data_IF_876722505774
#
_entry.id   IF_876722505774
#
_cell.length_a   1.000
_cell.length_b   1.000
_cell.length_c   1.000
_cell.angle_alpha   90.00
_cell.angle_beta   90.00
_cell.angle_gamma   90.00
#
_symmetry.space_group_name_H-M   'P 1'
#
loop_
_entity.id
_entity.type
_entity.pdbx_description
1 polymer ?
#
# COMPACT_ATOMS: atom_id res chain seq x y z
N UNK A 1 4.56 15.16 0.59
CA UNK A 1 5.47 15.52 1.57
C UNK A 1 5.34 14.42 2.03
N UNK A 2 4.12 13.67 2.12
CA UNK A 2 3.69 12.66 3.08
C UNK A 2 4.64 11.25 3.09
N UNK A 3 4.92 11.05 1.56
CA UNK A 3 5.19 9.59 1.50
C UNK A 3 7.34 9.53 1.98
N UNK A 4 7.79 10.62 1.68
CA UNK A 4 9.01 10.96 2.36
C UNK A 4 9.05 11.15 3.78
N UNK A 5 8.26 11.69 4.21
CA UNK A 5 7.78 11.73 6.16
C UNK A 5 7.89 10.48 6.57
N UNK A 6 7.02 9.49 5.68
CA UNK A 6 6.55 8.02 6.44
C UNK A 6 7.96 7.15 6.10
N UNK A 7 8.64 7.15 5.15
CA UNK A 7 10.19 6.37 4.93
C UNK A 7 10.71 7.00 6.41
N UNK A 8 11.05 8.53 5.99
CA UNK A 8 12.02 8.27 7.60
C UNK A 8 11.33 8.11 8.69
N UNK A 9 10.23 7.95 8.59
CA UNK A 9 9.56 7.42 10.57
C UNK A 9 9.97 6.21 10.21
N UNK A 10 9.90 5.05 9.19
CA UNK A 10 10.11 3.84 9.42
C UNK A 10 11.56 3.45 9.65
N UNK A 11 12.81 4.09 8.80
CA UNK A 11 14.02 4.12 9.17
C UNK A 11 14.17 4.24 10.20
N UNK A 12 13.59 5.16 11.51
CA UNK A 12 13.69 5.53 12.78
C UNK A 12 13.41 4.75 13.76
N UNK A 13 12.20 4.23 13.20
CA UNK A 13 11.91 3.16 14.48
C UNK A 13 12.21 1.71 14.18
N UNK A 14 12.50 1.51 12.52
CA UNK A 14 13.02 -0.11 12.13
C UNK A 14 14.60 -0.45 12.96
N UNK A 15 15.20 1.10 12.91
CA UNK A 15 16.46 1.27 13.89
C UNK A 15 16.59 0.87 15.11
N UNK A 16 15.82 1.80 16.31
CA UNK A 16 15.09 1.67 17.14
C UNK A 16 14.97 0.16 17.77
N UNK A 17 14.34 -0.21 16.95
CA UNK A 17 13.56 -1.85 16.53
C UNK A 17 15.00 -3.17 16.74
N UNK A 18 15.91 -2.70 15.65
CA UNK A 18 17.16 -3.79 15.07
C UNK A 18 18.24 -3.10 16.62
N UNK A 19 17.83 -2.14 17.13
CA UNK A 19 19.17 -2.15 18.48
C UNK A 19 18.64 -2.73 19.85
N UNK A 20 17.18 -3.11 19.68
CA UNK A 20 16.66 -3.92 21.10
C UNK A 20 17.58 -4.45 21.24
N UNK A 21 18.07 -5.23 22.79
CA UNK A 21 19.00 -6.05 22.97
C UNK A 21 17.83 -7.62 23.07
N UNK A 22 18.68 -8.73 22.40
CA UNK A 22 17.92 -10.10 22.88
C UNK A 22 17.67 -10.14 24.69
N UNK A 23 16.48 -10.99 23.89
CA UNK A 23 15.21 -11.28 25.31
C UNK A 23 16.18 -12.04 26.74
N UNK A 24 16.35 -10.91 27.66
CA UNK A 24 17.36 -11.19 28.76
C UNK A 24 16.44 -12.45 29.40
N UNK A 25 17.63 -13.48 30.35
CA UNK A 25 16.92 -14.15 31.08
C UNK A 25 16.68 -13.84 32.37
N UNK A 26 17.29 -12.84 32.81
CA UNK A 26 17.25 -11.99 34.42
C UNK A 26 16.28 -11.33 34.19
N UNK A 27 15.61 -11.57 35.47
CA UNK A 27 13.99 -10.87 35.97
C UNK A 27 13.77 -9.26 35.79
N UNK A 28 15.51 -9.11 36.27
CA UNK A 28 15.60 -7.26 36.52
C UNK A 28 15.15 -6.32 34.74
N UNK A 29 16.27 -7.16 34.29
CA UNK A 29 16.86 -7.17 32.74
C UNK A 29 15.61 -7.27 31.88
N UNK A 30 14.72 -8.06 31.89
CA UNK A 30 13.37 -8.68 31.27
C UNK A 30 12.46 -7.76 31.75
N UNK A 31 12.04 -7.04 32.87
CA UNK A 31 11.37 -5.89 33.15
C UNK A 31 11.73 -4.95 32.60
N UNK A 32 13.22 -3.82 32.38
CA UNK A 32 13.82 -2.58 31.33
C UNK A 32 13.34 -3.24 30.51
N UNK A 33 13.56 -4.58 29.72
CA UNK A 33 13.32 -4.93 28.70
C UNK A 33 12.06 -4.90 27.93
N UNK A 34 10.19 -5.25 28.44
CA UNK A 34 9.38 -4.48 28.58
C UNK A 34 8.73 -3.31 28.35
N UNK A 35 9.60 -2.48 29.20
CA UNK A 35 9.81 -0.86 29.60
C UNK A 35 10.17 -0.44 28.37
N UNK A 36 10.89 -0.75 27.68
CA UNK A 36 11.31 -0.40 25.82
C UNK A 36 10.52 -0.55 25.19
N UNK A 37 10.14 -1.99 24.65
CA UNK A 37 8.79 -2.11 23.65
C UNK A 37 8.01 -1.47 24.10
N UNK A 38 7.28 -1.58 25.18
CA UNK A 38 5.70 -0.54 25.20
C UNK A 38 5.74 0.32 24.52
N UNK A 39 6.25 1.50 24.43
CA UNK A 39 6.67 2.71 24.02
C UNK A 39 6.50 2.72 22.03
N UNK A 40 7.80 2.07 22.07
CA UNK A 40 7.69 1.43 20.11
C UNK A 40 6.45 0.60 19.87
N UNK A 41 5.57 0.02 20.15
CA UNK A 41 4.88 -0.78 20.20
C UNK A 41 3.17 0.11 20.42
N UNK A 42 3.36 1.12 20.97
CA UNK A 42 2.10 2.23 21.19
C UNK A 42 2.06 3.13 19.87
N UNK A 43 4.12 3.45 20.10
CA UNK A 43 3.91 4.43 18.50
C UNK A 43 3.28 4.17 17.05
N UNK A 44 3.77 2.25 16.77
CA UNK A 44 3.81 1.60 15.58
C UNK A 44 2.07 1.85 15.29
N UNK A 45 1.17 1.86 16.50
CA UNK A 45 -0.63 1.33 16.74
C UNK A 45 -0.85 2.73 16.10
N UNK A 46 -0.26 3.67 16.87
CA UNK A 46 -0.70 4.97 16.19
C UNK A 46 -0.45 5.77 15.48
N UNK A 47 0.68 4.99 14.56
CA UNK A 47 1.03 5.24 13.45
C UNK A 47 0.03 4.75 11.86
N UNK A 48 -1.12 3.50 12.38
CA UNK A 48 -1.79 2.95 11.67
C UNK A 48 -2.80 4.23 10.92
N UNK A 49 -3.41 5.13 11.99
CA UNK A 49 -4.20 6.04 11.22
C UNK A 49 -3.80 6.81 10.00
N UNK A 50 -2.27 7.00 10.13
CA UNK A 50 -1.31 7.90 8.78
C UNK A 50 -0.63 6.61 7.85
N UNK A 51 -0.64 5.80 7.98
CA UNK A 51 -0.58 4.93 7.18
C UNK A 51 -1.87 4.53 6.14
N UNK A 52 -3.07 4.17 6.44
CA UNK A 52 -4.03 4.03 5.55
C UNK A 52 -4.55 5.79 5.09
N UNK A 53 -4.15 6.88 5.56
CA UNK A 53 -3.94 7.80 4.72
C UNK A 53 -3.50 8.18 3.54
N UNK A 54 -1.89 7.22 4.18
CA UNK A 54 -1.13 7.38 2.85
C UNK A 54 -1.36 6.73 1.55
N UNK A 55 -2.05 5.38 2.01
CA UNK A 55 -2.50 4.40 0.69
C UNK A 55 -3.89 4.97 0.14
N UNK A 56 -5.02 5.81 0.68
CA UNK A 56 -6.09 6.60 0.26
C UNK A 56 -5.44 7.53 -0.49
N UNK A 57 -4.57 7.94 -0.14
CA UNK A 57 -4.09 8.95 -1.75
C UNK A 57 -3.39 8.67 -2.73
N UNK A 58 -1.97 7.37 -2.09
CA UNK A 58 -2.01 6.56 -3.43
C UNK A 58 -3.10 5.99 -4.53
N UNK A 59 -3.60 5.23 -4.04
CA UNK A 59 -5.32 5.65 -4.57
C UNK A 59 -6.07 6.20 -5.74
N UNK A 60 -6.09 7.52 -4.96
CA UNK A 60 -6.55 8.46 -5.57
C UNK A 60 -5.59 8.83 -6.77
N UNK A 61 -4.52 8.91 -6.08
CA UNK A 61 -3.75 9.72 -7.12
C UNK A 61 -3.34 8.12 -8.70
N UNK A 62 -3.29 7.21 -8.21
CA UNK A 62 -3.86 5.89 -9.27
C UNK A 62 -4.66 6.01 -10.16
N UNK A 63 -6.10 6.67 -9.60
CA UNK A 63 -6.85 6.72 -10.30
C UNK A 63 -7.00 7.75 -11.22
N UNK A 64 -6.27 8.93 -11.00
CA UNK A 64 -6.51 10.21 -11.50
C UNK A 64 -5.29 9.56 -12.86
N UNK A 65 -4.27 9.11 -12.54
CA UNK A 65 -3.30 8.66 -13.62
C UNK A 65 -3.93 8.03 -14.73
N UNK A 66 -4.51 6.49 -14.32
CA UNK A 66 -5.24 6.00 -15.41
C UNK A 66 -6.23 6.85 -16.08
N UNK A 67 -7.23 7.85 -15.55
CA UNK A 67 -8.39 8.63 -15.80
C UNK A 67 -7.57 9.45 -16.99
N UNK A 68 -6.13 10.11 -16.97
CA UNK A 68 -5.52 10.68 -17.54
C UNK A 68 -4.81 9.98 -19.07
N UNK A 69 -4.53 9.07 -18.82
CA UNK A 69 -4.09 7.76 -19.62
C UNK A 69 -5.20 7.51 -21.35
N UNK A 70 -6.12 6.97 -20.48
CA UNK A 70 -7.45 7.23 -21.68
C UNK A 70 -7.82 8.48 -21.73
N UNK A 71 -7.47 9.11 -23.67
CA UNK A 71 -8.11 9.73 -23.97
C UNK A 71 -9.52 9.85 -24.15
N UNK A 72 -10.23 10.65 -23.35
CA UNK A 72 -11.91 10.48 -23.19
C UNK A 72 -12.06 10.12 -25.33
N UNK A 73 -12.89 9.45 -25.85
CA UNK A 73 -12.96 9.47 -26.93
C UNK A 73 -14.44 9.44 -27.20
N UNK A 74 -14.63 10.99 -26.98
CA UNK A 74 -15.73 11.14 -27.29
C UNK A 74 -15.88 11.07 -28.32
N UNK A 75 -16.48 9.95 -28.88
CA UNK A 75 -17.83 9.71 -30.39
C UNK A 75 -18.26 11.03 -30.48
N UNK A 76 -18.07 11.75 -31.53
CA UNK A 76 -19.06 12.71 -31.89
C UNK A 76 -20.77 12.51 -32.29
N UNK A 77 -21.59 12.22 -31.19
CA UNK A 77 -22.59 12.45 -31.30
C UNK A 77 -23.02 13.08 -32.69
N UNK A 78 -23.31 12.50 -34.06
CA UNK A 78 -24.27 12.75 -35.06
C UNK A 78 -25.21 13.23 -34.82
N UNK A 79 -25.55 14.63 -35.13
CA UNK A 79 -26.79 15.18 -34.85
C UNK A 79 -27.27 14.84 -36.05
N UNK A 80 -28.65 13.98 -35.64
CA UNK A 80 -29.53 13.41 -35.96
C UNK A 80 -30.61 14.79 -36.48
N UNK A 81 -30.03 15.67 -37.30
CA UNK A 81 -30.68 16.60 -38.39
C UNK A 81 -30.43 16.25 -40.23
N UNK A 82 -31.07 15.28 -40.76
CA UNK A 82 -30.35 14.63 -42.18
C UNK A 82 -32.23 14.60 -42.44
N UNK A 83 -32.73 15.61 -42.76
CA UNK A 83 -34.36 15.39 -43.52
C UNK A 83 -33.89 14.81 -45.14
N UNK A 84 -34.58 13.77 -45.23
CA UNK A 84 -34.86 13.06 -46.29
C UNK A 84 -33.51 13.29 -47.37
N UNK A 85 -32.79 11.85 -47.73
CA UNK A 85 -32.40 11.39 -49.70
C UNK A 85 -31.88 10.30 -49.39
N UNK A 86 -33.12 9.52 -50.20
CA UNK A 86 -33.13 7.86 -50.55
C UNK A 86 -31.41 7.66 -50.91
N UNK A 87 -31.45 6.43 -50.64
CA UNK A 87 -30.78 4.99 -51.79
C UNK A 87 -30.30 4.00 -51.13
N UNK A 88 -30.92 2.78 -51.91
CA UNK A 88 -30.68 1.34 -51.63
C UNK A 88 -28.76 1.03 -52.77
N UNK A 89 -27.88 1.30 -52.09
CA UNK A 89 -27.08 0.18 -52.16
C UNK A 89 -25.88 -0.31 -51.63
N UNK A 90 -25.25 -1.63 -51.32
CA UNK A 90 -23.93 -2.06 -50.98
C UNK A 90 -22.85 -1.39 -51.01
N UNK A 91 -21.97 -1.58 -50.03
CA UNK A 91 -20.71 -2.05 -49.59
C UNK A 91 -20.26 -2.73 -48.56
N UNK A 92 -19.83 -3.94 -48.87
CA UNK A 92 -19.38 -4.64 -47.90
C UNK A 92 -18.07 -3.90 -47.70
N UNK A 93 -18.11 -3.27 -46.63
CA UNK A 93 -17.34 -2.78 -45.87
C UNK A 93 -16.19 -3.43 -44.18
N UNK A 94 -15.91 -4.81 -44.24
CA UNK A 94 -14.91 -5.18 -43.45
C UNK A 94 -14.30 -4.15 -42.39
N UNK A 95 -15.34 -3.61 -41.50
CA UNK A 95 -14.43 -3.43 -39.98
C UNK A 95 -15.30 -3.79 -39.15
N UNK A 96 -14.69 -5.02 -38.56
CA UNK A 96 -13.64 -5.62 -38.27
C UNK A 96 -13.96 -4.48 -37.18
N UNK A 97 -13.99 -3.35 -36.52
CA UNK A 97 -13.94 -2.66 -35.39
C UNK A 97 -12.83 -3.36 -34.09
N UNK A 98 -11.65 -3.15 -34.18
CA UNK A 98 -11.02 -3.55 -33.82
C UNK A 98 -11.16 -4.66 -32.65
N UNK A 99 -11.08 -5.46 -32.31
CA UNK A 99 -10.31 -6.34 -31.02
C UNK A 99 -9.61 -5.36 -30.09
N UNK A 100 -10.47 -3.89 -29.49
CA UNK A 100 -9.67 -3.59 -28.89
C UNK A 100 -8.35 -4.54 -27.94
N UNK A 101 -7.20 -4.39 -28.77
CA UNK A 101 -6.25 -5.56 -27.86
C UNK A 101 -6.19 -5.01 -26.67
N UNK A 102 -7.40 -5.80 -25.75
CA UNK A 102 -6.47 -5.87 -24.14
C UNK A 102 -5.97 -7.37 -24.54
N UNK A 103 -5.17 -7.24 -25.03
CA UNK A 103 -3.29 -6.64 -24.83
C UNK A 103 -3.47 -6.30 -23.48
N UNK A 104 -3.08 -7.34 -22.58
CA UNK A 104 -1.85 -7.39 -21.49
C UNK A 104 -1.41 -5.83 -21.50
N UNK A 105 -1.89 -5.11 -21.59
CA UNK A 105 -1.53 -4.02 -20.46
C UNK A 105 -1.32 -4.58 -19.16
N UNK A 106 0.27 -5.13 -18.97
CA UNK A 106 0.90 -5.95 -17.63
C UNK A 106 0.20 -4.19 -17.08
N UNK A 107 -0.29 -4.16 -16.28
CA UNK A 107 -0.40 -2.52 -15.63
C UNK A 107 0.67 -2.88 -14.65
N UNK A 108 1.62 -2.32 -15.11
CA UNK A 108 2.96 -2.18 -14.35
C UNK A 108 2.26 -1.12 -13.50
N UNK A 109 2.42 -1.68 -11.92
CA UNK A 109 1.98 -1.54 -11.14
C UNK A 109 2.54 0.47 -10.83
N UNK A 110 1.73 1.28 -10.65
CA UNK A 110 2.19 3.06 -11.02
C UNK A 110 3.62 2.44 -10.05
N UNK A 111 4.45 3.30 -10.25
CA UNK A 111 5.77 3.44 -9.66
C UNK A 111 5.28 4.03 -8.15
N UNK A 112 4.29 4.56 -7.81
CA UNK A 112 3.73 5.01 -6.28
C UNK A 112 3.08 3.79 -5.75
N UNK A 113 2.36 3.25 -6.29
CA UNK A 113 1.98 1.63 -6.28
C UNK A 113 3.04 0.96 -5.67
N UNK A 114 3.38 1.01 -6.61
CA UNK A 114 5.30 -0.02 -6.00
C UNK A 114 5.86 0.59 -4.71
N UNK A 115 6.62 1.99 -4.68
CA UNK A 115 6.75 2.70 -3.42
C UNK A 115 5.73 2.02 -1.88
N UNK A 116 4.64 2.08 -2.44
CA UNK A 116 3.41 2.32 -1.00
C UNK A 116 3.08 0.60 -0.35
N UNK A 117 3.33 0.18 -1.86
CA UNK A 117 3.25 -1.49 -1.20
C UNK A 117 4.85 -1.68 -0.60
N UNK A 118 5.93 -1.38 -1.15
CA UNK A 118 7.17 -1.32 0.21
C UNK A 118 7.13 -1.17 1.32
N UNK A 119 6.76 0.03 1.22
CA UNK A 119 6.08 0.82 2.61
C UNK A 119 5.06 0.06 3.56
N UNK A 120 4.07 -0.18 3.02
CA UNK A 120 3.25 -1.23 3.88
C UNK A 120 3.61 -2.46 4.23
N UNK A 121 4.60 -3.18 3.56
CA UNK A 121 5.12 -4.48 3.74
C UNK A 121 6.40 -4.43 4.83
N UNK A 122 6.80 -3.34 5.03
CA UNK A 122 8.06 -2.81 5.95
C UNK A 122 7.65 -2.53 7.25
N UNK A 123 5.98 -1.55 7.38
CA UNK A 123 5.49 -1.16 8.59
C UNK A 123 4.77 -2.73 9.09
N UNK A 124 4.05 -3.63 8.34
CA UNK A 124 3.53 -5.04 8.60
C UNK A 124 4.59 -5.52 9.38
N UNK A 125 5.95 -5.94 8.42
CA UNK A 125 6.66 -6.41 9.01
C UNK A 125 7.35 -5.95 10.70
N UNK A 126 7.94 -5.23 10.81
CA UNK A 126 7.69 -4.11 12.06
C UNK A 126 7.03 -4.31 13.27
N UNK A 127 5.63 -4.11 12.74
CA UNK A 127 4.61 -4.70 13.67
C UNK A 127 4.36 -6.03 14.24
N UNK A 128 5.00 -7.10 12.94
CA UNK A 128 4.78 -8.60 13.46
C UNK A 128 5.96 -8.69 14.09
N UNK A 129 7.51 -8.14 14.24
CA UNK A 129 8.81 -8.02 14.60
C UNK A 129 8.61 -7.70 16.25
N UNK A 130 7.66 -6.40 16.41
CA UNK A 130 7.26 -5.71 18.33
C UNK A 130 6.63 -7.27 18.81
N UNK A 131 5.33 -7.62 17.99
CA UNK A 131 4.18 -8.68 18.67
C UNK A 131 4.81 -9.95 18.83
N UNK A 132 6.19 -10.28 18.18
CA UNK A 132 6.54 -11.73 18.31
C UNK A 132 7.74 -11.44 20.02
N UNK A 133 8.18 -10.41 19.70
CA UNK A 133 8.68 -9.88 20.91
C UNK A 133 8.34 -9.80 22.30
N UNK A 134 7.01 -9.17 21.63
CA UNK A 134 6.43 -8.69 23.15
C UNK A 134 6.12 -9.97 23.64
N UNK A 135 5.66 -11.28 22.89
CA UNK A 135 4.89 -12.37 23.61
C UNK A 135 6.63 -13.62 24.11
N UNK A 136 7.52 -13.44 23.27
CA UNK A 136 8.96 -13.53 23.95
C UNK A 136 9.43 -13.34 25.59
N UNK A 137 9.35 -11.91 25.60
CA UNK A 137 9.64 -11.37 26.58
C UNK A 137 8.17 -11.86 28.00
N UNK A 138 6.60 -12.14 27.33
CA UNK A 138 6.24 -12.27 28.23
C UNK A 138 6.01 -14.11 28.79
N UNK A 139 6.49 -14.57 27.89
CA UNK A 139 6.59 -16.29 27.47
C UNK A 139 8.15 -16.23 28.71
N UNK A 140 9.47 -16.01 28.78
CA UNK A 140 10.11 -15.24 29.45
C UNK A 140 9.99 -15.20 30.68
N UNK A 141 8.72 -13.93 30.99
CA UNK A 141 8.71 -13.52 32.67
C UNK A 141 7.61 -14.97 32.94
N UNK A 142 7.26 -16.14 32.28
CA UNK A 142 5.92 -16.75 33.11
C UNK A 142 7.20 -17.60 33.60
N UNK A 143 7.88 -17.83 32.48
CA UNK A 143 8.96 -19.33 33.08
C UNK A 143 9.92 -18.86 33.99
N UNK A 144 10.07 -17.65 34.51
CA UNK A 144 10.15 -16.76 35.72
C UNK A 144 9.74 -16.93 36.76
N UNK A 145 8.66 -17.09 36.55
CA UNK A 145 7.32 -16.77 37.89
C UNK A 145 7.60 -18.87 38.37
N UNK A 146 7.56 -19.71 37.06
CA UNK A 146 7.12 -20.82 37.35
C UNK A 146 8.59 -21.81 37.76
N UNK A 147 9.81 -20.91 38.15
CA UNK A 147 10.78 -21.66 38.57
C UNK A 147 10.95 -21.15 40.08
#
# INVERSE_FOLDING_TARGET
MSHKATTQWLDGIEHKVNQLQQVSRDTTTLQTQVEEVKPLKSEVIAYKPKSVIVNKFGHSYDKLLKDDEYPINVRPRYRSLQIGSSSLMDSSSSRAFDSIDSGSFTEEESKIQKELGSVNKRYEALRIKLTDRDEELELAKLLHERN
#
